data_IF_124097170579
#
_entry.id   IF_124097170579
#
_cell.length_a   1.000
_cell.length_b   1.000
_cell.length_c   1.000
_cell.angle_alpha   90.00
_cell.angle_beta   90.00
_cell.angle_gamma   90.00
#
_symmetry.space_group_name_H-M   'P 1'
#
loop_
_entity.id
_entity.type
_entity.pdbx_description
1 polymer ?
#
# COMPACT_ATOMS: atom_id res chain seq x y z
N UNK A 1 81.01 40.95 31.43
CA UNK A 1 79.92 39.89 30.32
C UNK A 1 79.19 39.47 30.89
N UNK A 2 77.65 39.52 30.97
CA UNK A 2 76.85 38.66 31.08
C UNK A 2 75.90 37.87 31.13
N UNK A 3 75.40 37.04 30.75
CA UNK A 3 74.36 36.67 29.45
C UNK A 3 72.88 36.43 30.45
N UNK A 4 71.92 37.41 30.23
CA UNK A 4 70.70 36.85 30.26
C UNK A 4 69.86 36.10 29.39
N UNK A 5 69.31 34.79 30.63
CA UNK A 5 68.48 33.77 29.68
C UNK A 5 67.49 34.13 29.57
N UNK A 6 66.73 34.18 28.24
CA UNK A 6 65.37 34.67 28.43
C UNK A 6 64.59 33.05 28.52
N UNK A 7 63.82 33.15 29.38
CA UNK A 7 62.81 32.31 29.69
C UNK A 7 61.59 32.06 28.51
N UNK A 8 60.91 30.79 27.95
CA UNK A 8 59.98 30.64 26.91
C UNK A 8 58.79 29.98 27.72
N UNK A 9 57.61 30.96 27.99
CA UNK A 9 57.02 30.36 28.07
C UNK A 9 55.52 29.28 26.83
N UNK A 10 56.06 28.08 27.17
CA UNK A 10 54.78 27.59 26.49
C UNK A 10 53.23 27.73 26.67
N UNK A 11 52.38 28.68 26.16
CA UNK A 11 50.87 28.25 26.60
C UNK A 11 50.27 26.95 26.34
N UNK A 12 50.35 26.35 27.19
CA UNK A 12 49.07 25.20 26.62
C UNK A 12 47.88 25.20 25.90
N UNK A 13 47.56 25.71 24.96
CA UNK A 13 46.14 25.55 24.54
C UNK A 13 45.13 24.14 24.43
N UNK A 14 44.49 24.22 25.90
CA UNK A 14 43.44 23.08 25.89
C UNK A 14 42.38 23.07 25.01
N UNK A 15 42.34 22.43 23.86
CA UNK A 15 41.57 22.42 22.58
C UNK A 15 39.94 21.57 23.39
N UNK A 16 38.96 22.67 23.81
CA UNK A 16 37.88 21.50 24.35
C UNK A 16 37.01 21.09 22.89
N UNK A 17 37.93 19.40 22.49
CA UNK A 17 37.13 19.05 21.35
C UNK A 17 35.73 18.36 21.89
N UNK A 18 34.91 19.27 21.11
CA UNK A 18 33.00 19.20 21.07
C UNK A 18 33.13 17.74 20.71
N UNK A 19 32.93 16.63 21.03
CA UNK A 19 32.50 15.24 20.50
C UNK A 19 31.14 15.36 20.22
N UNK A 20 31.16 16.18 18.80
CA UNK A 20 29.81 16.01 18.22
C UNK A 20 29.38 14.48 18.64
N UNK A 21 28.07 13.74 19.52
CA UNK A 21 28.08 12.44 19.63
C UNK A 21 27.03 12.17 18.13
N UNK A 22 27.58 11.92 17.74
CA UNK A 22 26.75 10.87 16.49
C UNK A 22 25.47 10.18 16.83
N UNK A 23 24.38 10.60 16.61
CA UNK A 23 23.14 10.06 16.92
C UNK A 23 23.29 8.86 16.19
N UNK A 24 23.39 7.94 16.87
CA UNK A 24 23.32 6.51 16.02
C UNK A 24 21.93 6.73 15.40
N UNK A 25 21.91 6.34 14.41
CA UNK A 25 21.15 6.30 13.32
C UNK A 25 20.26 4.17 13.43
N UNK A 26 18.74 4.70 13.89
CA UNK A 26 17.90 3.24 13.61
C UNK A 26 17.50 3.11 13.05
N UNK A 27 17.99 1.72 12.45
CA UNK A 27 16.98 1.28 11.21
C UNK A 27 15.79 0.23 11.66
N UNK A 28 15.17 0.70 10.87
CA UNK A 28 13.81 -0.50 11.18
C UNK A 28 13.63 -1.26 10.17
N UNK A 29 13.18 -2.19 9.90
CA UNK A 29 13.21 -3.25 9.08
C UNK A 29 11.59 -3.98 9.22
N UNK A 30 10.83 -3.63 7.82
CA UNK A 30 9.54 -3.68 7.62
C UNK A 30 9.15 -4.44 6.29
N UNK A 31 8.07 -5.63 6.41
CA UNK A 31 8.14 -6.05 4.95
C UNK A 31 6.74 -6.29 4.46
N UNK A 32 5.74 -6.35 3.30
CA UNK A 32 4.31 -6.26 3.69
C UNK A 32 3.62 -5.96 2.31
N UNK A 33 2.74 -5.18 1.82
CA UNK A 33 2.10 -5.44 0.92
C UNK A 33 2.75 -4.31 -0.22
N UNK A 34 2.85 -4.79 -1.52
CA UNK A 34 3.09 -4.05 -2.44
C UNK A 34 2.26 -2.93 -3.07
N UNK A 35 1.26 -2.78 -2.45
CA UNK A 35 0.27 -1.87 -3.00
C UNK A 35 0.63 -0.42 -2.50
N UNK A 36 1.53 -0.41 -1.40
CA UNK A 36 1.74 1.16 -0.68
C UNK A 36 3.38 1.36 -0.84
N UNK A 37 4.08 0.42 -1.34
CA UNK A 37 5.44 0.48 -1.80
C UNK A 37 5.76 1.72 -2.15
N UNK A 38 5.45 2.19 -3.47
CA UNK A 38 6.33 3.80 -4.04
C UNK A 38 6.00 4.41 -3.02
N UNK A 39 4.80 4.39 -1.64
CA UNK A 39 4.45 5.76 -1.23
C UNK A 39 5.47 5.55 -0.05
N UNK A 40 5.85 4.71 0.34
CA UNK A 40 6.09 3.98 1.80
C UNK A 40 7.89 4.22 1.69
N UNK A 41 8.50 4.05 0.20
CA UNK A 41 9.45 4.11 0.19
C UNK A 41 10.20 5.91 0.04
N UNK A 42 8.93 6.73 -0.56
CA UNK A 42 9.47 8.04 -0.64
C UNK A 42 8.80 8.93 0.71
N UNK A 43 8.78 8.57 1.55
CA UNK A 43 7.62 8.78 2.73
C UNK A 43 8.62 8.42 4.08
N UNK A 44 9.09 7.00 3.84
CA UNK A 44 10.50 6.99 4.61
C UNK A 44 11.94 7.75 4.35
N UNK A 45 12.06 7.79 3.63
CA UNK A 45 13.25 8.30 2.58
C UNK A 45 13.17 9.77 3.22
N UNK A 46 11.89 10.33 3.48
CA UNK A 46 11.62 11.43 4.25
C UNK A 46 12.11 11.87 5.57
N UNK A 47 11.42 10.65 6.55
CA UNK A 47 12.02 10.43 7.89
C UNK A 47 13.14 9.97 8.05
N UNK A 48 14.30 10.06 7.01
CA UNK A 48 15.68 10.04 7.51
C UNK A 48 16.32 11.21 7.72
N UNK A 49 15.81 12.07 7.78
CA UNK A 49 16.23 13.42 8.46
C UNK A 49 16.07 13.56 9.79
N UNK A 50 15.28 12.71 10.39
CA UNK A 50 15.29 12.83 11.56
C UNK A 50 15.77 11.61 12.17
N UNK A 51 16.81 11.06 11.91
CA UNK A 51 17.56 10.09 12.18
C UNK A 51 17.26 8.49 12.61
N UNK A 52 16.12 8.21 11.36
CA UNK A 52 15.43 7.21 11.14
C UNK A 52 15.67 6.52 9.61
N UNK A 53 15.94 5.32 9.72
CA UNK A 53 16.08 4.73 8.39
C UNK A 53 14.87 3.20 8.58
N UNK A 54 14.57 3.32 7.24
CA UNK A 54 13.15 2.51 7.21
C UNK A 54 14.03 1.47 5.97
N UNK A 55 14.38 0.14 6.02
CA UNK A 55 14.32 -0.24 4.84
C UNK A 55 12.82 -1.55 5.00
N UNK A 56 11.93 -1.28 3.62
CA UNK A 56 10.72 -1.45 3.74
C UNK A 56 10.78 -2.63 2.76
N UNK A 57 10.20 -3.80 2.95
CA UNK A 57 10.55 -4.58 1.59
C UNK A 57 8.99 -5.29 1.42
N UNK A 58 8.79 -4.91 0.03
CA UNK A 58 7.59 -4.95 -0.93
C UNK A 58 7.57 -6.51 -1.38
N UNK A 59 6.90 -7.21 -0.72
CA UNK A 59 6.88 -8.83 -0.50
C UNK A 59 5.75 -9.25 -0.95
N UNK A 60 4.64 -8.60 -0.65
CA UNK A 60 3.36 -8.61 -0.86
C UNK A 60 2.37 -9.04 0.44
N UNK A 61 1.12 -8.72 0.96
CA UNK A 61 0.61 -8.62 2.24
C UNK A 61 0.89 -10.71 2.56
N UNK A 62 0.76 -11.27 2.28
CA UNK A 62 1.06 -12.37 2.82
C UNK A 62 2.09 -12.89 3.39
N UNK A 63 3.03 -12.37 3.00
CA UNK A 63 4.35 -12.92 3.75
C UNK A 63 4.59 -11.69 4.62
N UNK A 64 4.19 -10.39 4.39
CA UNK A 64 4.40 -9.45 5.56
C UNK A 64 3.39 -9.72 6.44
N UNK A 65 2.34 -10.13 6.73
CA UNK A 65 1.62 -11.09 7.83
C UNK A 65 2.30 -12.26 8.62
N UNK A 66 2.85 -13.21 7.40
CA UNK A 66 3.65 -14.35 8.03
C UNK A 66 4.57 -13.77 8.72
N UNK A 67 5.65 -12.54 8.30
CA UNK A 67 6.88 -12.24 8.90
C UNK A 67 6.46 -12.05 10.26
N UNK A 68 5.20 -10.80 9.99
CA UNK A 68 5.04 -9.91 11.48
C UNK A 68 4.63 -10.84 12.49
N UNK A 69 3.69 -11.96 12.12
CA UNK A 69 3.58 -13.19 13.39
C UNK A 69 4.52 -13.60 13.83
N UNK A 70 5.74 -14.23 12.34
CA UNK A 70 6.91 -15.06 13.33
C UNK A 70 8.03 -13.83 14.09
N UNK A 71 7.54 -12.27 14.26
CA UNK A 71 8.17 -11.74 14.87
C UNK A 71 9.98 -11.70 13.89
N UNK A 72 10.02 -11.69 12.49
CA UNK A 72 11.03 -11.15 12.22
C UNK A 72 11.14 -9.81 11.32
N UNK A 73 10.37 -9.16 11.73
CA UNK A 73 10.35 -7.66 11.07
C UNK A 73 9.83 -6.99 11.98
N UNK A 74 10.18 -5.80 12.33
CA UNK A 74 9.67 -4.12 13.03
C UNK A 74 8.62 -3.90 13.16
N UNK A 75 8.01 -3.98 12.04
CA UNK A 75 6.61 -4.67 11.50
C UNK A 75 5.87 -4.91 10.19
N UNK A 76 4.84 -5.38 10.03
CA UNK A 76 4.03 -5.56 8.88
C UNK A 76 3.38 -4.84 8.04
N UNK A 77 2.88 -5.28 6.98
CA UNK A 77 2.43 -4.21 6.08
C UNK A 77 1.09 -5.07 5.43
N UNK A 78 0.06 -4.89 5.10
CA UNK A 78 -0.72 -5.76 4.35
C UNK A 78 -2.60 -4.69 3.93
N UNK A 79 -2.60 -4.72 2.79
CA UNK A 79 -4.05 -4.30 1.98
C UNK A 79 -5.44 -4.83 2.63
N UNK A 80 -5.09 -6.05 3.52
CA UNK A 80 -5.91 -7.23 4.15
C UNK A 80 -6.18 -6.41 5.34
N UNK A 81 -7.01 -6.05 6.67
CA UNK A 81 -7.28 -5.99 7.87
C UNK A 81 -6.24 -7.10 8.40
N UNK A 82 -5.66 -7.39 9.66
CA UNK A 82 -5.87 -8.70 10.18
C UNK A 82 -6.95 -9.58 10.30
N UNK A 83 -6.99 -10.33 10.33
CA UNK A 83 -7.95 -11.47 10.81
C UNK A 83 -8.13 -12.15 12.15
N UNK A 84 -9.06 -12.15 12.69
CA UNK A 84 -9.41 -12.22 13.96
C UNK A 84 -8.41 -13.51 14.94
N UNK A 85 -8.14 -14.54 13.73
CA UNK A 85 -7.59 -15.59 14.56
C UNK A 85 -5.98 -15.41 14.04
N UNK A 86 -5.79 -14.33 13.35
CA UNK A 86 -4.10 -13.94 13.41
C UNK A 86 -3.65 -12.74 14.35
N UNK A 87 -4.41 -12.35 14.66
CA UNK A 87 -4.84 -11.52 16.38
C UNK A 87 -4.21 -12.21 17.53
N UNK A 88 -4.70 -13.31 17.69
CA UNK A 88 -3.84 -14.12 18.53
C UNK A 88 -3.11 -15.40 18.31
N UNK A 89 -2.16 -14.81 16.86
CA UNK A 89 -0.71 -15.82 16.91
C UNK A 89 0.42 -14.71 17.63
N UNK A 90 -0.18 -13.29 17.57
CA UNK A 90 0.77 -12.09 17.92
C UNK A 90 0.90 -11.96 19.26
N UNK A 91 1.70 -12.58 19.91
CA UNK A 91 2.11 -12.40 21.02
C UNK A 91 2.60 -11.15 21.69
N UNK A 92 2.87 -10.03 21.23
CA UNK A 92 3.64 -9.20 21.57
C UNK A 92 2.50 -7.72 21.37
N UNK A 93 1.20 -8.43 21.20
CA UNK A 93 -0.25 -7.84 20.84
C UNK A 93 0.09 -6.74 19.60
N UNK A 94 -1.24 -6.28 19.19
CA UNK A 94 -0.97 -5.64 17.37
C UNK A 94 -1.48 -4.30 18.12
N UNK A 95 -1.05 -3.51 16.78
CA UNK A 95 -1.39 -2.20 16.90
C UNK A 95 -1.36 -1.93 15.33
N UNK A 96 -2.84 -2.12 15.18
CA UNK A 96 -3.15 -2.01 13.40
C UNK A 96 -3.59 -0.41 12.98
N UNK A 97 -3.07 0.37 12.10
CA UNK A 97 -2.88 1.76 12.01
C UNK A 97 -3.13 1.83 10.27
N UNK A 98 -4.76 2.11 9.74
CA UNK A 98 -4.37 2.40 8.35
C UNK A 98 -3.28 3.82 7.96
N UNK A 99 -2.61 3.92 7.38
CA UNK A 99 -1.56 4.54 6.64
C UNK A 99 -1.63 5.73 5.48
N UNK A 100 -2.42 4.86 4.57
CA UNK A 100 -2.77 5.63 3.06
C UNK A 100 -4.21 4.64 2.33
N UNK A 101 -4.90 5.52 1.87
CA UNK A 101 -5.57 4.81 0.81
C UNK A 101 -5.27 4.54 -0.52
N UNK A 102 -6.10 4.12 -1.43
CA UNK A 102 -5.93 4.00 -2.70
C UNK A 102 -6.75 3.45 -3.63
N UNK A 103 -6.81 3.76 -4.72
CA UNK A 103 -7.60 2.85 -6.14
C UNK A 103 -7.10 2.08 -6.83
N UNK A 104 -8.06 1.03 -6.86
CA UNK A 104 -6.71 -0.54 -7.53
C UNK A 104 -7.68 -0.55 -9.00
N UNK A 105 -6.89 0.02 -9.64
CA UNK A 105 -6.76 0.54 -11.51
C UNK A 105 -7.09 -1.00 -11.69
N UNK A 106 -8.10 -1.44 -12.56
CA UNK A 106 -8.09 -1.94 -13.86
C UNK A 106 -7.13 -1.56 -14.81
N UNK A 107 -5.73 -2.01 -15.08
CA UNK A 107 -5.42 -1.47 -16.16
C UNK A 107 -4.86 -2.40 -17.28
N UNK A 108 -5.08 -2.01 -18.16
CA UNK A 108 -4.90 -2.38 -19.50
C UNK A 108 -3.26 -2.05 -20.43
N UNK A 109 -3.08 -2.40 -21.37
CA UNK A 109 -2.28 -2.77 -22.58
C UNK A 109 -2.85 -3.16 -24.06
N UNK A 110 -3.39 -1.79 -24.64
CA UNK A 110 -4.38 -2.31 -25.78
C UNK A 110 -3.84 -0.79 -26.34
N UNK A 111 -3.16 -0.11 -27.39
CA UNK A 111 -2.86 0.77 -28.06
C UNK A 111 -4.17 1.79 -28.73
N UNK A 112 -4.68 0.42 -29.57
CA UNK A 112 -5.95 1.25 -30.18
C UNK A 112 -7.18 1.24 -29.77
N UNK A 113 -7.25 1.00 -28.27
CA UNK A 113 -8.69 1.43 -27.24
C UNK A 113 -8.20 2.56 -26.73
N UNK A 114 -8.82 3.67 -26.83
CA UNK A 114 -8.65 4.66 -26.32
C UNK A 114 -9.08 5.34 -25.07
N UNK A 115 -10.13 4.95 -24.75
CA UNK A 115 -11.05 4.52 -23.73
C UNK A 115 -11.82 3.20 -23.11
N UNK A 116 -11.69 2.81 -22.31
CA UNK A 116 -12.33 1.59 -21.95
C UNK A 116 -13.08 1.99 -20.27
N UNK A 117 -14.68 1.54 -20.78
CA UNK A 117 -15.68 1.90 -19.47
C UNK A 117 -15.75 0.19 -19.31
N UNK A 118 -16.12 -0.21 -18.32
CA UNK A 118 -16.44 -1.77 -17.81
C UNK A 118 -17.37 -1.78 -16.39
N UNK A 119 -18.75 -2.20 -17.01
CA UNK A 119 -19.93 -2.70 -16.00
C UNK A 119 -19.29 -3.26 -15.14
N UNK A 120 -19.75 -3.44 -13.86
CA UNK A 120 -19.37 -4.94 -13.07
C UNK A 120 -19.50 -6.16 -12.78
N UNK A 121 -20.69 -6.06 -14.08
CA UNK A 121 -20.52 -8.00 -14.70
C UNK A 121 -19.70 -8.18 -15.85
N UNK A 122 -19.34 -7.11 -16.92
CA UNK A 122 -18.21 -7.10 -17.58
C UNK A 122 -16.99 -7.31 -17.10
N UNK A 123 -16.54 -7.11 -15.66
CA UNK A 123 -15.31 -7.01 -15.21
C UNK A 123 -15.32 -8.36 -14.45
N UNK A 124 -16.29 -8.58 -14.01
CA UNK A 124 -16.22 -10.11 -13.47
C UNK A 124 -16.46 -11.24 -14.19
N UNK A 125 -16.97 -11.24 -15.34
CA UNK A 125 -17.15 -11.85 -16.39
C UNK A 125 -15.63 -12.12 -17.08
N UNK A 126 -15.00 -11.07 -16.96
CA UNK A 126 -13.40 -11.00 -17.82
C UNK A 126 -12.33 -12.01 -17.01
N UNK A 127 -12.29 -11.80 -15.55
CA UNK A 127 -11.72 -12.30 -14.65
C UNK A 127 -12.02 -13.80 -14.51
N UNK A 128 -13.37 -14.37 -14.93
CA UNK A 128 -14.01 -15.80 -14.93
C UNK A 128 -13.60 -16.23 -16.07
N UNK A 129 -13.18 -15.58 -17.21
CA UNK A 129 -12.47 -16.32 -18.37
C UNK A 129 -14.15 -16.56 -19.57
N UNK A 130 -14.72 -15.55 -19.65
CA UNK A 130 -16.03 -15.62 -20.42
C UNK A 130 -16.14 -14.51 -21.55
N UNK A 131 -15.09 -13.33 -20.99
CA UNK A 131 -14.75 -12.57 -21.91
C UNK A 131 -13.26 -12.70 -22.36
N UNK A 132 -13.10 -13.17 -23.64
CA UNK A 132 -12.21 -13.33 -23.53
C UNK A 132 -11.15 -12.66 -25.45
N UNK A 133 -12.18 -11.51 -25.87
CA UNK A 133 -11.23 -10.65 -26.57
C UNK A 133 -11.79 -9.24 -26.62
N UNK A 134 -11.47 -8.63 -27.05
CA UNK A 134 -11.17 -7.20 -27.15
C UNK A 134 -12.44 -6.67 -28.01
N UNK A 135 -12.87 -7.65 -29.01
CA UNK A 135 -13.83 -7.14 -29.54
C UNK A 135 -15.51 -7.06 -28.96
N UNK A 136 -15.60 -8.14 -28.07
CA UNK A 136 -16.51 -8.33 -27.08
C UNK A 136 -16.77 -6.49 -25.93
N UNK A 137 -15.46 -5.98 -25.74
CA UNK A 137 -16.01 -4.91 -24.70
C UNK A 137 -16.00 -3.83 -26.07
N UNK A 138 -15.91 -3.78 -27.41
CA UNK A 138 -15.85 -2.75 -28.69
C UNK A 138 -14.99 -1.90 -28.24
N UNK A 139 -13.72 -2.79 -27.99
CA UNK A 139 -12.66 -2.10 -27.89
C UNK A 139 -11.46 -2.08 -28.70
N UNK A 140 -11.59 -2.25 -29.77
CA UNK A 140 -10.36 -3.14 -30.62
C UNK A 140 -10.62 -4.30 -30.79
N UNK A 141 -9.51 -4.61 -31.53
CA UNK A 141 -9.43 -6.21 -32.11
C UNK A 141 -8.89 -7.12 -31.06
N UNK A 142 -8.83 -8.90 -31.35
CA UNK A 142 -8.20 -9.66 -30.76
C UNK A 142 -8.33 -10.14 -29.23
N UNK A 143 -7.27 -10.93 -29.20
CA UNK A 143 -7.34 -11.90 -28.11
C UNK A 143 -7.10 -11.14 -26.63
N UNK A 144 -7.89 -11.02 -25.88
CA UNK A 144 -8.10 -10.80 -24.28
C UNK A 144 -7.15 -11.59 -23.54
N UNK A 145 -5.67 -11.22 -22.84
CA UNK A 145 -4.80 -11.75 -21.86
C UNK A 145 -5.03 -10.90 -20.24
N UNK A 146 -5.61 -11.96 -19.52
CA UNK A 146 -5.50 -11.26 -17.92
C UNK A 146 -4.00 -11.48 -17.39
N UNK A 147 -3.80 -10.58 -16.88
CA UNK A 147 -2.77 -10.19 -15.48
C UNK A 147 -3.62 -10.18 -14.40
N UNK A 148 -3.12 -11.39 -13.60
CA UNK A 148 -3.34 -11.14 -11.84
C UNK A 148 -2.11 -11.59 -11.09
N UNK A 149 -1.89 -11.57 -9.39
CA UNK A 149 -1.18 -11.52 -8.60
C UNK A 149 -1.10 -13.27 -8.55
N UNK A 150 0.59 -13.74 -8.40
CA UNK A 150 1.15 -15.32 -8.23
C UNK A 150 1.36 -15.41 -6.32
N UNK A 151 1.39 -14.37 -5.97
CA UNK A 151 1.45 -14.32 -4.05
C UNK A 151 0.28 -13.60 -3.32
N UNK A 152 0.41 -13.65 -2.11
CA UNK A 152 -0.57 -13.70 -1.20
C UNK A 152 -0.57 -12.35 -1.22
N UNK A 153 -2.01 -11.58 -1.71
CA UNK A 153 -1.50 -10.06 -2.15
C UNK A 153 -2.90 -9.52 -0.90
N UNK A 154 -2.98 -8.50 -0.95
CA UNK A 154 -3.86 -7.66 0.00
C UNK A 154 -4.85 -6.74 -0.87
N UNK A 155 -3.92 -6.74 -2.51
CA UNK A 155 -4.82 -5.89 -3.57
C UNK A 155 -5.66 -6.93 -4.13
N UNK A 156 -5.19 -7.69 -4.30
CA UNK A 156 -5.78 -9.54 -4.57
C UNK A 156 -6.89 -9.42 -4.43
N UNK A 157 -6.29 -8.99 -2.50
CA UNK A 157 -8.56 -9.58 -1.52
C UNK A 157 -9.47 -8.42 -1.85
N UNK A 158 -8.88 -7.33 -1.88
CA UNK A 158 -9.47 -5.91 -2.13
C UNK A 158 -10.61 -6.34 -3.36
N UNK A 159 -9.49 -6.22 -4.29
CA UNK A 159 -10.01 -6.93 -5.66
C UNK A 159 -10.84 -7.92 -6.08
N UNK A 160 -10.88 -8.94 -5.19
CA UNK A 160 -11.96 -10.32 -5.42
C UNK A 160 -13.06 -10.13 -3.97
N UNK A 161 -12.70 -9.31 -3.25
CA UNK A 161 -14.20 -8.72 -2.26
C UNK A 161 -14.86 -7.86 -3.21
N UNK A 162 -14.58 -6.80 -4.06
CA UNK A 162 -15.23 -6.23 -4.86
C UNK A 162 -15.49 -6.80 -5.72
N UNK A 163 -15.36 -7.88 -6.60
CA UNK A 163 -15.91 -8.64 -7.51
C UNK A 163 -16.91 -9.40 -6.90
N UNK A 164 -17.04 -10.37 -5.41
CA UNK A 164 -17.87 -11.23 -4.92
C UNK A 164 -18.96 -10.26 -4.37
N UNK A 165 -18.48 -8.92 -4.51
CA UNK A 165 -20.12 -7.58 -4.27
C UNK A 165 -20.29 -7.07 -5.53
N UNK A 166 -19.86 -7.74 -6.54
CA UNK A 166 -20.16 -7.22 -8.43
C UNK A 166 -21.22 -8.60 -8.68
N UNK A 167 -20.92 -9.71 -8.03
CA UNK A 167 -20.98 -10.71 -9.19
C UNK A 167 -21.46 -12.02 -8.19
N UNK A 168 -22.40 -12.31 -7.92
CA UNK A 168 -22.97 -13.62 -7.08
C UNK A 168 -21.88 -14.62 -8.11
N UNK A 169 -22.18 -14.57 -9.45
CA UNK A 169 -21.41 -16.03 -9.96
C UNK A 169 -20.09 -16.08 -9.86
N UNK A 170 -19.51 -14.91 -10.03
CA UNK A 170 -18.21 -14.90 -9.14
C UNK A 170 -17.95 -15.00 -7.35
N UNK A 171 -18.63 -14.72 -6.34
CA UNK A 171 -18.72 -15.03 -5.56
C UNK A 171 -19.01 -16.09 -5.42
N UNK A 172 -19.82 -17.15 -6.09
CA UNK A 172 -19.62 -19.08 -6.20
C UNK A 172 -18.53 -19.84 -6.55
N UNK A 173 -18.10 -18.74 -7.47
CA UNK A 173 -16.97 -20.16 -8.31
C UNK A 173 -15.67 -19.85 -7.55
N UNK A 174 -15.56 -18.36 -7.65
CA UNK A 174 -14.01 -18.03 -7.34
C UNK A 174 -13.78 -17.54 -5.78
N UNK A 175 -14.63 -16.83 -5.45
CA UNK A 175 -14.57 -15.82 -4.00
C UNK A 175 -13.58 -14.89 -3.59
N UNK A 176 -13.21 -14.52 -2.40
CA UNK A 176 -12.64 -13.67 -2.45
C UNK A 176 -11.30 -14.20 -1.32
N UNK A 177 -9.83 -13.53 -1.41
CA UNK A 177 -9.13 -13.84 -0.29
C UNK A 177 -8.13 -13.44 -1.28
N UNK A 178 -6.58 -12.98 -0.52
CA UNK A 178 -5.25 -13.23 -0.65
C UNK A 178 -4.53 -14.03 -1.84
N UNK A 179 -5.10 -14.87 -2.04
CA UNK A 179 -4.78 -15.83 -2.88
C UNK A 179 -6.27 -16.78 -3.26
N UNK A 180 -6.30 -16.68 -4.63
CA UNK A 180 -7.85 -17.09 -5.16
C UNK A 180 -7.02 -18.48 -6.24
N UNK A 181 -8.19 -19.11 -6.28
CA UNK A 181 -8.00 -20.10 -7.50
C UNK A 181 -8.47 -19.50 -8.85
N UNK A 182 -7.50 -18.53 -10.10
CA UNK A 182 -7.65 -17.80 -10.77
C UNK A 182 -8.24 -18.56 -12.01
N UNK A 183 -8.97 -18.73 -12.34
CA UNK A 183 -9.79 -19.44 -13.34
C UNK A 183 -9.10 -19.37 -15.15
N UNK A 184 -8.39 -18.22 -15.21
CA UNK A 184 -7.96 -17.39 -16.27
C UNK A 184 -6.62 -16.36 -16.12
N UNK A 185 -5.77 -16.23 -16.71
CA UNK A 185 -4.37 -15.62 -16.99
C UNK A 185 -3.13 -16.11 -16.58
N UNK A 186 -2.17 -15.10 -16.15
CA UNK A 186 -0.79 -14.84 -15.89
C UNK A 186 -0.50 -14.07 -14.69
N UNK A 187 0.28 -15.49 -13.91
CA UNK A 187 0.54 -14.80 -12.63
C UNK A 187 1.86 -13.61 -12.60
N UNK A 188 1.52 -12.24 -12.07
CA UNK A 188 2.79 -11.57 -11.42
C UNK A 188 3.09 -11.63 -9.99
N UNK A 189 4.61 -11.75 -9.66
CA UNK A 189 4.43 -11.09 -8.15
C UNK A 189 4.67 -10.02 -7.99
N UNK A 190 3.99 -9.23 -6.94
CA UNK A 190 3.71 -7.67 -6.69
C UNK A 190 2.80 -6.97 -7.50
N UNK A 191 2.53 -5.77 -7.21
CA UNK A 191 1.92 -4.82 -8.09
C UNK A 191 2.93 -5.21 -9.10
N UNK A 192 4.07 -4.32 -8.85
CA UNK A 192 5.40 -4.71 -10.02
C UNK A 192 5.49 -5.59 -10.80
N UNK A 193 5.03 -6.75 -10.25
CA UNK A 193 5.21 -7.73 -11.46
C UNK A 193 3.74 -7.51 -12.23
N UNK A 194 2.64 -7.79 -12.15
CA UNK A 194 1.63 -7.86 -12.29
C UNK A 194 1.49 -6.24 -13.25
N UNK A 195 2.13 -5.16 -13.10
CA UNK A 195 2.27 -3.75 -13.95
C UNK A 195 3.71 -4.65 -15.61
N UNK A 196 4.71 -5.15 -15.23
CA UNK A 196 5.61 -5.93 -15.86
C UNK A 196 4.92 -6.31 -17.01
N UNK A 197 4.06 -7.64 -16.52
CA UNK A 197 3.08 -8.56 -17.39
C UNK A 197 2.52 -7.48 -18.13
N UNK A 198 1.64 -6.60 -17.32
CA UNK A 198 0.71 -5.69 -18.46
C UNK A 198 1.60 -4.81 -19.61
N UNK A 199 2.65 -4.16 -19.24
CA UNK A 199 3.33 -3.42 -19.94
C UNK A 199 4.28 -4.35 -21.01
N UNK A 200 4.64 -5.70 -20.69
CA UNK A 200 5.43 -6.63 -21.73
C UNK A 200 4.22 -7.43 -22.93
N UNK A 201 2.72 -7.27 -22.55
CA UNK A 201 1.93 -7.98 -23.20
C UNK A 201 0.61 -7.06 -23.71
N UNK A 202 1.14 -6.58 -25.06
CA UNK A 202 -0.22 -5.78 -25.88
C UNK A 202 -1.37 -6.95 -25.82
N UNK A 203 -2.49 -5.95 -25.59
CA UNK A 203 -3.73 -6.75 -25.80
C UNK A 203 -4.17 -7.72 -24.20
N UNK A 204 -3.51 -7.07 -23.23
CA UNK A 204 -3.53 -7.73 -21.60
C UNK A 204 -4.54 -6.71 -20.83
N UNK A 205 -4.85 -7.15 -19.72
CA UNK A 205 -5.80 -6.36 -18.99
C UNK A 205 -5.34 -7.34 -17.45
N UNK A 206 -5.35 -6.32 -16.55
CA UNK A 206 -5.53 -6.77 -14.84
C UNK A 206 -5.54 -5.83 -13.43
N UNK A 207 -5.18 -5.90 -12.45
CA UNK A 207 -5.32 -5.01 -11.88
C UNK A 207 -3.71 -5.03 -11.03
N UNK A 208 -3.71 -3.50 -10.74
CA UNK A 208 -2.90 -2.85 -9.95
C UNK A 208 -3.18 -1.67 -8.73
N UNK A 209 -2.43 -1.09 -8.30
CA UNK A 209 -2.63 0.08 -7.45
C UNK A 209 -2.72 0.83 -8.32
N UNK A 210 -3.06 1.79 -8.08
CA UNK A 210 -3.21 3.02 -9.49
C UNK A 210 -1.92 3.82 -9.62
N UNK A 211 -0.91 3.74 -8.64
CA UNK A 211 0.56 4.07 -9.07
C UNK A 211 1.25 3.71 -9.49
N UNK A 212 0.84 2.12 -9.58
CA UNK A 212 1.74 1.28 -10.92
C UNK A 212 1.00 1.60 -12.70
N UNK A 213 0.40 2.45 -12.87
CA UNK A 213 -0.70 3.00 -14.06
C UNK A 213 0.84 3.64 -14.13
N UNK A 214 1.40 3.23 -15.64
CA UNK A 214 2.49 4.21 -16.11
C UNK A 214 2.39 3.83 -17.50
N UNK A 215 2.97 4.75 -18.24
CA UNK A 215 2.44 4.47 -20.07
C UNK A 215 3.56 2.93 -20.16
N UNK A 216 3.20 2.21 -21.06
CA UNK A 216 1.85 2.67 -21.81
C UNK A 216 0.75 1.96 -21.67
N UNK A 217 0.73 1.78 -20.41
CA UNK A 217 -0.59 1.33 -19.66
C UNK A 217 -1.82 2.08 -19.20
N UNK A 218 -2.60 2.20 -19.78
CA UNK A 218 -3.66 2.53 -19.83
C UNK A 218 -4.83 1.76 -17.97
N UNK A 219 -5.92 3.00 -17.92
CA UNK A 219 -6.72 2.40 -16.41
C UNK A 219 -8.29 2.88 -16.56
N UNK A 220 -8.88 1.34 -16.93
CA UNK A 220 -10.65 1.64 -17.24
C UNK A 220 -11.44 2.33 -16.61
N UNK A 221 -12.42 3.10 -16.85
CA UNK A 221 -13.70 3.68 -15.86
C UNK A 221 -14.62 2.41 -15.72
N UNK A 222 -14.75 2.36 -14.09
CA UNK A 222 -15.49 1.63 -13.94
C UNK A 222 -17.17 1.67 -13.43
N UNK A 223 -17.61 1.26 -14.07
CA UNK A 223 -19.30 1.33 -13.26
C UNK A 223 -19.43 1.45 -11.98
N UNK A 224 -19.54 2.08 -11.13
CA UNK A 224 -20.44 2.16 -9.54
C UNK A 224 -21.54 1.74 -9.40
N UNK A 225 -21.88 0.99 -8.27
CA UNK A 225 -23.13 1.13 -7.81
C UNK A 225 -24.40 1.64 -8.39
N UNK A 226 -23.97 2.96 -8.30
CA UNK A 226 -24.77 4.39 -8.55
C UNK A 226 -25.06 4.16 -9.83
N UNK A 227 -24.65 3.91 -10.86
CA UNK A 227 -24.43 3.00 -12.49
C UNK A 227 -23.24 4.51 -13.40
N UNK A 228 -22.33 5.04 -12.68
CA UNK A 228 -22.10 5.89 -13.11
C UNK A 228 -20.74 5.66 -13.41
N UNK A 229 -19.57 5.49 -14.56
CA UNK A 229 -18.86 5.54 -14.92
C UNK A 229 -17.18 6.06 -13.69
N UNK A 230 -16.61 6.03 -13.22
CA UNK A 230 -15.56 6.44 -12.50
C UNK A 230 -14.53 5.97 -12.88
N UNK A 231 -13.04 7.16 -13.04
CA UNK A 231 -12.19 6.62 -13.25
C UNK A 231 -11.59 6.65 -11.78
N UNK A 232 -9.81 5.48 -11.92
CA UNK A 232 -8.89 5.26 -10.50
C UNK A 232 -8.49 6.34 -10.46
N UNK A 233 -8.89 7.42 -9.96
CA UNK A 233 -8.19 8.74 -9.62
C UNK A 233 -8.89 9.23 -8.47
N UNK A 234 -7.77 10.57 -8.29
CA UNK A 234 -7.91 11.10 -6.84
C UNK A 234 -9.46 11.34 -5.91
N UNK A 235 -10.16 12.16 -7.37
CA UNK A 235 -11.79 12.21 -6.75
C UNK A 235 -12.32 10.93 -6.50
N UNK A 236 -12.75 9.93 -7.27
CA UNK A 236 -13.11 9.08 -7.34
C UNK A 236 -12.64 8.08 -5.82
N UNK A 237 -11.26 7.64 -5.50
CA UNK A 237 -10.42 7.48 -4.40
C UNK A 237 -10.76 7.92 -3.20
N UNK A 238 -11.05 9.76 -2.72
CA UNK A 238 -11.64 10.36 -2.04
C UNK A 238 -13.22 9.74 -1.58
N UNK A 239 -14.06 10.28 -2.22
CA UNK A 239 -15.22 9.66 -2.69
C UNK A 239 -15.59 8.51 -1.96
N UNK A 240 -14.94 7.18 -2.31
CA UNK A 240 -15.61 5.52 -1.96
C UNK A 240 -14.59 5.35 -0.41
N UNK A 241 -13.53 6.34 -0.16
CA UNK A 241 -12.73 6.06 1.07
C UNK A 241 -13.70 6.66 2.22
N UNK A 242 -14.63 7.86 2.11
CA UNK A 242 -15.56 8.71 2.79
C UNK A 242 -16.01 8.38 3.83
N UNK A 243 -16.69 6.66 2.96
CA UNK A 243 -17.57 5.53 3.26
C UNK A 243 -17.15 4.48 3.84
N UNK A 244 -15.87 4.02 4.21
CA UNK A 244 -15.28 2.92 4.75
C UNK A 244 -15.42 3.48 6.22
N UNK A 245 -16.17 2.50 7.16
CA UNK A 245 -15.89 2.73 8.38
C UNK A 245 -14.91 1.68 9.13
N UNK A 246 -14.08 2.69 10.23
CA UNK A 246 -13.43 1.74 10.82
C UNK A 246 -13.81 1.18 11.96
N UNK A 247 -13.51 -0.38 12.59
CA UNK A 247 -14.19 -0.61 13.61
C UNK A 247 -13.12 -0.47 14.73
N UNK A 248 -13.05 -0.63 16.11
CA UNK A 248 -12.35 -0.57 17.00
C UNK A 248 -10.78 -0.88 16.60
N UNK A 249 -10.71 -2.31 15.97
CA UNK A 249 -9.07 -2.54 15.54
C UNK A 249 -8.52 -1.61 14.22
N UNK A 250 -9.44 -0.58 14.24
CA UNK A 250 -9.15 0.17 12.63
C UNK A 250 -9.08 -0.59 11.55
N UNK A 251 -9.72 -1.29 11.20
CA UNK A 251 -10.27 -2.36 10.34
C UNK A 251 -11.12 -1.71 9.67
N UNK A 252 -11.83 -2.03 8.16
CA UNK A 252 -12.81 -1.29 7.32
C UNK A 252 -12.54 -1.41 5.96
N UNK A 253 -13.74 -1.90 5.59
CA UNK A 253 -13.81 -2.09 3.96
C UNK A 253 -14.70 -1.73 3.56
N UNK A 254 -15.21 -1.42 2.35
CA UNK A 254 -16.67 -1.33 1.22
C UNK A 254 -16.23 -1.74 -0.11
N UNK A 255 -16.04 -3.30 -0.03
CA UNK A 255 -15.92 -3.53 -1.56
C UNK A 255 -17.10 -3.10 -2.50
N UNK A 256 -18.23 -2.33 -2.28
CA UNK A 256 -18.96 -1.73 -3.69
C UNK A 256 -19.79 -0.66 -2.86
N UNK A 257 -19.23 0.96 -2.66
CA UNK A 257 -19.33 1.96 -1.98
C UNK A 257 -20.82 2.57 -2.99
N UNK A 258 -21.59 2.59 -2.22
CA UNK A 258 -22.71 3.58 -2.93
C UNK A 258 -22.85 4.90 -3.73
N UNK A 259 -21.43 5.82 -3.38
CA UNK A 259 -21.23 7.09 -3.43
C UNK A 259 -21.89 7.22 -4.99
N UNK A 260 -22.05 8.13 -5.70
CA UNK A 260 -22.30 8.35 -7.42
C UNK A 260 -21.24 8.92 -7.94
N UNK A 261 -19.91 9.64 -7.13
CA UNK A 261 -18.42 9.79 -7.52
C UNK A 261 -17.67 8.41 -7.35
N UNK A 262 -18.04 7.46 -6.34
CA UNK A 262 -16.93 6.53 -5.41
C UNK A 262 -17.01 5.41 -6.55
N UNK A 263 -15.31 5.85 -6.60
CA UNK A 263 -14.60 4.35 -7.31
C UNK A 263 -14.96 2.99 -7.01
N UNK A 264 -15.11 2.23 -7.57
CA UNK A 264 -15.72 0.83 -6.89
C UNK A 264 -14.82 0.14 -6.36
N UNK A 265 -13.25 0.35 -6.38
CA UNK A 265 -12.45 -0.68 -5.82
C UNK A 265 -11.43 0.15 -5.46
N UNK A 266 -11.56 0.49 -4.31
CA UNK A 266 -10.94 1.29 -3.28
C UNK A 266 -10.40 1.15 -2.20
N UNK A 267 -9.24 0.57 -1.44
CA UNK A 267 -8.96 0.14 -0.12
C UNK A 267 -8.08 0.96 0.47
N UNK A 268 -8.04 1.02 1.97
CA UNK A 268 -6.96 1.19 2.93
C UNK A 268 -5.98 0.22 2.87
N UNK A 269 -4.78 0.65 3.78
CA UNK A 269 -3.45 -0.60 4.07
C UNK A 269 -2.82 0.03 5.61
N UNK A 270 -2.61 -1.40 6.11
CA UNK A 270 -2.36 -0.76 7.06
C UNK A 270 -0.49 -0.68 7.53
N UNK A 271 -0.18 -0.65 8.16
CA UNK A 271 0.98 -0.70 8.89
C UNK A 271 0.22 -1.74 10.53
N UNK A 272 1.00 -2.78 10.63
CA UNK A 272 1.15 -4.08 11.65
C UNK A 272 2.21 -3.50 12.39
N UNK A 273 2.05 -3.28 13.83
CA UNK A 273 2.92 -2.56 14.78
C UNK A 273 2.72 -3.68 15.88
N UNK A 274 4.14 -4.12 16.94
CA UNK A 274 3.77 -5.11 18.15
C UNK A 274 3.20 -3.47 19.24
N UNK A 275 2.59 -3.53 20.21
CA UNK A 275 2.26 -3.16 21.06
C UNK A 275 2.84 -3.14 22.21
N UNK A 276 3.83 -4.22 22.52
CA UNK A 276 4.72 -4.28 23.57
C UNK A 276 6.17 -4.99 23.05
N UNK A 277 6.92 -5.04 23.88
CA UNK A 277 8.38 -5.24 23.85
C UNK A 277 9.29 -5.00 22.76
N UNK A 278 8.81 -3.79 22.39
CA UNK A 278 9.79 -3.23 20.73
C UNK A 278 11.15 -2.60 21.75
N UNK A 279 11.47 -2.51 22.48
CA UNK A 279 12.74 -2.18 23.27
C UNK A 279 12.88 -0.87 22.95
N UNK A 280 14.22 -0.52 22.49
CA UNK A 280 14.83 0.51 22.30
C UNK A 280 13.82 1.06 21.05
N UNK A 281 12.76 0.68 19.92
CA UNK A 281 12.88 0.58 18.95
C UNK A 281 11.12 1.56 18.39
N UNK A 282 10.40 1.51 19.60
CA UNK A 282 9.04 1.74 20.33
C UNK A 282 9.13 3.60 19.74
N UNK A 283 9.69 4.49 19.86
CA UNK A 283 10.17 5.65 19.81
C UNK A 283 10.77 5.95 18.36
N UNK A 284 11.38 5.14 17.74
CA UNK A 284 11.69 5.30 16.52
C UNK A 284 10.49 4.85 15.66
N UNK A 285 10.04 3.94 15.95
CA UNK A 285 8.23 3.19 15.03
C UNK A 285 7.55 4.50 15.25
N UNK A 286 7.51 4.82 16.39
CA UNK A 286 6.11 5.75 16.36
C UNK A 286 6.69 7.15 15.81
N UNK A 287 7.92 7.47 15.72
CA UNK A 287 8.13 8.88 14.96
C UNK A 287 7.78 8.78 13.14
N UNK A 288 8.70 7.30 12.83
CA UNK A 288 8.20 7.04 11.73
C UNK A 288 6.69 6.99 11.09
N UNK A 289 6.17 6.45 11.67
CA UNK A 289 4.71 6.57 11.42
C UNK A 289 3.88 7.64 11.96
N UNK A 290 4.55 8.79 12.87
CA UNK A 290 3.89 9.92 12.82
C UNK A 290 4.45 10.67 11.48
N UNK A 291 5.61 10.46 11.25
CA UNK A 291 5.95 11.14 9.87
C UNK A 291 5.48 10.88 8.52
N UNK A 292 5.26 9.56 8.54
CA UNK A 292 3.96 8.96 7.52
C UNK A 292 3.01 9.38 7.75
N UNK A 293 1.77 9.43 8.56
CA UNK A 293 0.81 10.53 8.68
C UNK A 293 0.68 11.63 9.02
N UNK A 294 1.14 12.44 8.75
CA UNK A 294 1.97 14.18 8.92
C UNK A 294 2.60 14.23 7.88
N UNK A 295 3.77 14.84 7.52
CA UNK A 295 4.49 15.36 6.43
C UNK A 295 4.00 14.20 5.08
N UNK A 296 4.08 13.04 5.23
CA UNK A 296 4.06 11.69 4.26
C UNK A 296 2.82 11.86 3.89
N UNK A 297 1.72 12.66 4.05
CA UNK A 297 0.52 12.52 3.42
C UNK A 297 0.26 13.24 2.50
N UNK A 298 1.21 13.98 2.32
CA UNK A 298 1.36 15.34 1.22
C UNK A 298 2.27 14.64 -0.02
N UNK A 299 2.71 13.59 0.15
CA UNK A 299 3.61 13.17 -1.38
C UNK A 299 2.47 11.77 -1.65
N UNK A 300 1.04 11.80 -1.16
CA UNK A 300 0.17 10.69 -1.56
C UNK A 300 -0.49 10.88 -3.03
N UNK A 301 -0.67 12.18 -2.72
CA UNK A 301 -1.45 12.19 -4.30
C UNK A 301 -0.62 12.14 -5.61
N UNK A 302 0.64 12.65 -5.59
CA UNK A 302 1.54 12.77 -6.42
C UNK A 302 2.20 10.99 -6.96
N UNK A 303 1.86 10.36 -5.94
CA UNK A 303 2.41 9.31 -6.29
C UNK A 303 0.91 8.23 -6.91
N UNK A 304 -0.48 8.70 -6.40
CA UNK A 304 -1.24 7.96 -6.89
C UNK A 304 -1.88 7.33 -5.96
N UNK A 305 -1.83 7.63 -5.01
CA UNK A 305 -2.51 7.56 -3.31
C UNK A 305 -3.73 8.71 -2.97
N UNK A 306 -4.44 8.05 -2.37
CA UNK A 306 -5.08 9.09 -1.43
C UNK A 306 -4.87 9.14 -0.18
N UNK A 307 -4.45 10.51 -0.02
CA UNK A 307 -3.99 10.47 1.37
C UNK A 307 -5.43 10.62 2.85
N UNK A 308 -5.14 9.79 3.97
CA UNK A 308 -6.11 9.92 5.23
C UNK A 308 -6.04 10.98 5.56
N UNK A 309 -7.67 11.44 5.45
CA UNK A 309 -8.17 12.95 5.97
C UNK A 309 -9.37 12.59 7.35
N UNK A 310 -9.45 13.83 8.24
CA UNK A 310 -10.38 13.45 9.17
C UNK A 310 -10.38 12.79 9.84
N UNK A 311 -11.40 12.09 10.49
CA UNK A 311 -11.50 10.86 11.40
C UNK A 311 -10.32 9.43 11.29
N UNK A 312 -10.32 9.44 10.17
CA UNK A 312 -9.33 8.25 10.25
C UNK A 312 -8.34 8.66 10.32
N UNK A 313 -7.62 9.59 9.92
CA UNK A 313 -6.52 10.30 10.14
C UNK A 313 -6.05 10.30 11.50
N UNK A 314 -6.93 11.17 12.24
CA UNK A 314 -7.15 11.32 13.53
C UNK A 314 -7.08 10.14 14.48
N UNK A 315 -7.60 9.03 14.09
CA UNK A 315 -7.76 7.81 14.97
C UNK A 315 -6.39 7.02 14.37
N UNK A 316 -6.02 6.98 13.14
CA UNK A 316 -4.77 6.58 12.87
C UNK A 316 -2.95 6.87 14.04
N UNK A 317 -3.30 8.33 13.91
CA UNK A 317 -2.16 8.93 14.72
C UNK A 317 -2.58 8.56 16.18
N UNK A 318 -3.85 8.74 16.56
CA UNK A 318 -3.81 8.07 18.18
C UNK A 318 -3.34 6.85 18.52
N UNK A 319 -3.41 5.63 17.28
CA UNK A 319 -3.01 4.41 17.20
C UNK A 319 -1.84 4.49 17.17
N UNK A 320 -1.05 5.14 16.79
CA UNK A 320 0.52 5.22 17.42
C UNK A 320 1.10 5.28 18.58
N UNK A 321 0.25 6.07 19.66
CA UNK A 321 0.35 6.10 20.51
C UNK A 321 0.45 4.76 21.62
N UNK A 322 -0.16 3.87 20.95
CA UNK A 322 -0.22 2.56 22.17
C UNK A 322 0.70 2.25 21.42
N UNK A 323 1.71 2.29 20.57
CA UNK A 323 3.11 1.25 20.30
C UNK A 323 4.15 1.41 21.43
N UNK A 324 4.29 0.20 22.33
CA UNK A 324 5.65 0.25 23.37
C UNK A 324 4.55 1.43 24.26
N UNK A 325 3.67 1.13 24.69
CA UNK A 325 2.63 1.90 25.94
C UNK A 325 2.48 0.08 27.04
#
# INVERSE_FOLDING_TARGET
MTFAKKALSIGLLSGLGIAAAASAQTTLNGAGASFPAPFYQRAFAGAAGQGIMVNYQSVGSGAGVRQYIKESVDFGASDEPLKASDYAKVKRGVVQIPTVGGTIAVAFNKPDCKSLKLTQAQLADIFLGEITSWDQLKCGKGKLTVAHRSDGSGTTFAFTNSLSAFSSKWKSKVGEGKTVNWPVGVGGKGNEGVAGVLTNTPGSIGYVARAFVKAPLQAAALQNKAGNFVKPDLAGGIAALNEIRLDANLAGEDPNPTGAKAYPITTLTWILAYKEDNSLKAGPIRKALLYLLGPGQNLADDLGYVPLRGDILKKAKAAVAKIGA
#
